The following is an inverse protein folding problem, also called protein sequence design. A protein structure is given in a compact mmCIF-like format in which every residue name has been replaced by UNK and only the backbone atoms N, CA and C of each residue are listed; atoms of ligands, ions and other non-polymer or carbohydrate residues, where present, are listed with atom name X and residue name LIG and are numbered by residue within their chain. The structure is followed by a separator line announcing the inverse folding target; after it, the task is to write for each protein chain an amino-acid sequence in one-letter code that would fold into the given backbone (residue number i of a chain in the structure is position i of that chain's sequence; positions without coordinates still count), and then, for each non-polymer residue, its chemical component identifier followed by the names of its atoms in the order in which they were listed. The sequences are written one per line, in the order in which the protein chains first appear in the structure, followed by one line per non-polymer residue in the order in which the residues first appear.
data_IF_630854439122
#
_entry.id   IF_630854439122
#
_cell.length_a   1.000
_cell.length_b   1.000
_cell.length_c   1.000
_cell.angle_alpha   90.00
_cell.angle_beta   90.00
_cell.angle_gamma   90.00
#
_symmetry.space_group_name_H-M   'P 1'
#
loop_
_entity.id
_entity.type
_entity.pdbx_description
1 polymer ?
#
# COMPACT_ATOMS: atom_id res chain seq x y z
N UNK A 1 24.76 11.68 20.33
CA UNK A 1 22.92 11.73 20.09
C UNK A 1 22.73 10.62 20.48
N UNK A 2 22.02 10.20 21.33
CA UNK A 2 21.75 8.48 21.76
C UNK A 2 20.61 8.23 20.44
N UNK A 3 20.68 7.47 19.47
CA UNK A 3 19.72 6.33 19.40
C UNK A 3 18.73 6.19 19.81
N UNK A 4 17.15 7.03 20.26
CA UNK A 4 16.51 6.80 20.58
C UNK A 4 15.41 5.80 19.47
N UNK A 5 15.54 4.04 19.85
CA UNK A 5 14.93 3.47 19.11
C UNK A 5 13.50 3.84 19.30
N UNK A 6 12.54 4.33 18.60
CA UNK A 6 11.34 4.40 18.95
C UNK A 6 11.14 2.80 18.82
N UNK A 7 10.06 2.82 20.72
CA UNK A 7 9.08 1.64 20.64
C UNK A 7 8.41 1.56 19.51
N UNK A 8 8.46 0.95 18.50
CA UNK A 8 7.29 0.27 17.59
C UNK A 8 6.36 -0.14 18.60
N UNK A 9 5.30 1.10 18.73
CA UNK A 9 3.91 0.35 19.40
C UNK A 9 3.63 -0.74 18.33
N UNK A 10 3.71 -1.92 19.07
CA UNK A 10 3.74 -3.03 17.89
C UNK A 10 1.93 -2.94 18.07
N UNK A 11 1.30 -2.62 17.48
CA UNK A 11 0.12 -2.83 17.25
C UNK A 11 -0.09 -3.91 16.24
N UNK A 12 -0.50 -4.84 16.96
CA UNK A 12 -0.47 -6.66 16.55
C UNK A 12 -1.58 -6.80 15.44
N UNK A 13 -2.56 -5.73 15.53
CA UNK A 13 -3.96 -5.46 14.71
C UNK A 13 -3.32 -4.88 13.57
N UNK A 14 -2.59 -4.01 13.12
CA UNK A 14 -2.45 -3.35 12.13
C UNK A 14 -1.28 -4.23 11.53
N UNK A 15 -0.19 -4.88 11.92
CA UNK A 15 0.47 -6.08 11.39
C UNK A 15 -0.48 -7.36 10.64
N UNK A 16 -1.20 -8.35 11.31
CA UNK A 16 -2.55 -8.56 11.49
C UNK A 16 -3.17 -8.32 9.62
N UNK A 17 -3.69 -6.88 9.58
CA UNK A 17 -4.11 -6.23 8.77
C UNK A 17 -3.07 -6.21 7.39
N UNK A 18 -2.09 -5.97 7.65
CA UNK A 18 -1.00 -6.16 6.81
C UNK A 18 -0.82 -7.15 5.92
N UNK A 19 -0.75 -8.39 7.28
CA UNK A 19 -0.67 -9.74 6.62
C UNK A 19 -1.90 -10.12 5.59
N UNK A 20 -2.83 -9.68 6.03
CA UNK A 20 -4.50 -10.04 5.40
C UNK A 20 -4.67 -9.18 4.28
N UNK A 21 -3.90 -7.90 4.06
CA UNK A 21 -3.69 -7.33 2.44
C UNK A 21 -2.72 -8.33 1.43
N UNK A 22 -1.39 -8.15 2.40
CA UNK A 22 -0.68 -9.31 1.70
C UNK A 22 -1.11 -10.55 0.97
N UNK A 23 -1.71 -10.88 1.55
CA UNK A 23 -2.83 -12.64 1.56
C UNK A 23 -3.75 -12.31 0.24
N UNK A 24 -4.74 -11.14 0.36
CA UNK A 24 -5.30 -11.11 -0.73
C UNK A 24 -4.94 -10.54 -1.71
N UNK A 25 -3.78 -10.17 -2.11
CA UNK A 25 -2.71 -9.99 -3.45
C UNK A 25 -2.27 -10.98 -3.77
N UNK A 26 -1.78 -11.92 -3.11
CA UNK A 26 -1.54 -13.17 -3.30
C UNK A 26 -2.53 -14.50 -4.30
N UNK A 27 -3.78 -13.79 -3.49
CA UNK A 27 -5.29 -14.71 -4.09
C UNK A 27 -5.70 -14.25 -5.26
N UNK A 28 -5.40 -13.17 -5.29
CA UNK A 28 -6.13 -12.64 -6.49
C UNK A 28 -4.67 -12.74 -7.61
N UNK A 29 -3.45 -13.04 -7.35
CA UNK A 29 -2.89 -13.23 -8.64
C UNK A 29 -3.14 -15.06 -8.94
N UNK A 30 -2.74 -15.74 -7.59
CA UNK A 30 -3.51 -17.14 -8.26
C UNK A 30 -4.77 -17.47 -8.65
N UNK A 31 -5.78 -16.51 -7.87
CA UNK A 31 -7.22 -16.00 -8.97
C UNK A 31 -6.59 -16.26 -10.35
N UNK A 32 -6.13 -15.11 -11.08
CA UNK A 32 -5.66 -14.82 -11.67
C UNK A 32 -4.95 -16.19 -13.00
N UNK A 33 -4.15 -17.04 -12.77
CA UNK A 33 -3.68 -18.12 -13.20
C UNK A 33 -4.44 -19.11 -12.74
N UNK A 34 -5.85 -19.50 -11.92
CA UNK A 34 -6.48 -20.15 -12.03
C UNK A 34 -7.76 -20.19 -13.43
N UNK A 35 -7.98 -19.15 -13.52
CA UNK A 35 -9.13 -18.36 -14.27
C UNK A 35 -8.59 -18.71 -15.40
N UNK A 36 -7.56 -19.18 -15.83
CA UNK A 36 -6.99 -19.06 -17.06
C UNK A 36 -7.91 -19.31 -18.55
N UNK A 37 -8.90 -20.34 -18.42
CA UNK A 37 -10.21 -20.47 -19.05
C UNK A 37 -11.06 -19.27 -19.51
N UNK A 38 -10.99 -18.34 -18.44
CA UNK A 38 -12.10 -17.37 -18.56
C UNK A 38 -11.61 -16.21 -19.50
N UNK A 39 -12.43 -15.30 -19.86
CA UNK A 39 -12.07 -14.06 -20.26
C UNK A 39 -10.59 -12.96 -19.60
N UNK A 40 -9.80 -12.65 -20.76
CA UNK A 40 -8.70 -11.94 -20.06
C UNK A 40 -8.83 -10.95 -19.11
N UNK A 41 -9.85 -10.05 -19.60
CA UNK A 41 -10.53 -8.93 -18.94
C UNK A 41 -11.11 -9.18 -17.78
N UNK A 42 -12.06 -10.15 -17.33
CA UNK A 42 -12.77 -10.72 -16.04
C UNK A 42 -11.01 -10.78 -15.15
N UNK A 43 -10.13 -11.73 -15.90
CA UNK A 43 -9.04 -12.17 -14.81
C UNK A 43 -8.56 -10.85 -14.65
N UNK A 44 -8.22 -10.09 -15.33
CA UNK A 44 -7.15 -8.47 -15.11
C UNK A 44 -8.19 -7.60 -13.95
N UNK A 45 -9.65 -7.65 -14.16
CA UNK A 45 -10.59 -7.03 -13.54
C UNK A 45 -10.67 -7.61 -11.88
N UNK A 46 -10.64 -8.93 -11.68
CA UNK A 46 -10.30 -9.47 -10.27
C UNK A 46 -9.04 -8.98 -9.63
N UNK A 47 -7.82 -9.35 -10.25
CA UNK A 47 -6.71 -8.62 -9.93
C UNK A 47 -6.94 -7.27 -9.80
N UNK A 48 -7.30 -6.31 -9.80
CA UNK A 48 -7.53 -5.06 -9.76
C UNK A 48 -8.19 -4.40 -8.70
N UNK A 49 -9.18 -5.47 -8.76
CA UNK A 49 -10.33 -5.38 -7.46
C UNK A 49 -9.36 -5.88 -6.13
N UNK A 50 -8.64 -7.24 -6.00
CA UNK A 50 -7.87 -7.85 -5.11
C UNK A 50 -6.81 -6.56 -4.70
N UNK A 51 -5.79 -6.04 -5.92
CA UNK A 51 -5.46 -4.55 -5.39
C UNK A 51 -6.00 -3.61 -4.70
N UNK A 52 -7.25 -3.02 -4.88
CA UNK A 52 -7.93 -2.24 -4.57
C UNK A 52 -8.21 -2.11 -3.10
N UNK A 53 -8.73 -3.17 -3.04
CA UNK A 53 -8.99 -4.09 -1.74
C UNK A 53 -7.69 -3.94 -1.00
N UNK A 54 -6.73 -4.44 -1.27
CA UNK A 54 -5.41 -4.55 -0.30
C UNK A 54 -4.89 -3.13 0.19
N UNK A 55 -5.09 -2.31 -0.85
CA UNK A 55 -4.87 -0.75 -0.67
C UNK A 55 -5.40 -0.34 0.27
N UNK A 56 -6.67 -0.51 0.30
CA UNK A 56 -7.85 -0.25 1.29
C UNK A 56 -7.34 -0.31 2.40
N UNK A 57 -7.05 -1.65 2.85
CA UNK A 57 -6.66 -2.33 4.38
C UNK A 57 -5.75 -1.89 4.63
N UNK A 58 -4.35 -1.62 3.54
CA UNK A 58 -3.19 -1.20 3.98
C UNK A 58 -3.55 0.39 4.42
N UNK A 59 -4.28 1.08 4.04
CA UNK A 59 -4.19 2.60 4.20
C UNK A 59 -4.89 3.08 5.55
N UNK A 60 -5.68 1.71 6.25
CA UNK A 60 -6.46 2.23 7.93
C UNK A 60 -5.10 1.69 8.72
N UNK A 61 -4.08 1.46 7.97
CA UNK A 61 -2.73 1.41 9.37
C UNK A 61 -2.28 2.13 9.70
N UNK A 62 -1.74 2.32 10.88
CA UNK A 62 -0.58 3.52 10.76
C UNK A 62 0.65 3.83 10.25
N UNK A 63 1.21 2.75 9.85
CA UNK A 63 2.13 3.14 8.67
C UNK A 63 1.13 3.39 7.27
N UNK A 64 0.34 2.84 7.02
CA UNK A 64 -0.34 3.51 5.66
C UNK A 64 -0.74 4.68 5.58
N UNK A 65 -1.74 5.22 7.03
CA UNK A 65 -1.89 7.04 7.09
C UNK A 65 -0.33 7.63 7.24
N UNK A 66 0.96 7.37 7.83
CA UNK A 66 1.97 7.74 8.08
C UNK A 66 2.32 8.32 6.49
N UNK A 67 2.12 7.16 5.89
CA UNK A 67 2.98 6.98 4.28
C UNK A 67 2.11 7.92 3.37
N UNK A 68 0.56 8.26 3.56
CA UNK A 68 -0.22 9.06 3.16
C UNK A 68 0.07 10.54 3.30
N UNK A 69 0.60 10.71 4.54
CA UNK A 69 0.70 12.28 5.56
C UNK A 69 2.13 12.31 4.88
N UNK A 70 3.05 11.61 4.70
CA UNK A 70 4.49 12.09 4.18
C UNK A 70 4.43 12.07 2.89
N UNK A 71 3.67 11.75 1.77
CA UNK A 71 3.61 11.83 0.65
C UNK A 71 2.39 13.16 -0.07
N UNK A 72 1.96 13.32 0.88
CA UNK A 72 1.21 14.74 1.04
C UNK A 72 2.53 16.49 1.26
N UNK A 73 3.04 15.70 2.38
CA UNK A 73 4.01 16.72 3.17
C UNK A 73 5.44 16.97 1.68
N UNK A 74 5.21 15.82 0.76
CA UNK A 74 6.53 15.74 -0.01
C UNK A 74 6.00 16.83 -0.90
N UNK A 75 4.92 16.63 -1.41
CA UNK A 75 4.36 16.97 -2.79
C UNK A 75 4.32 18.52 -2.43
N UNK A 76 4.06 19.00 -1.31
CA UNK A 76 4.48 20.54 -0.61
C UNK A 76 5.86 21.37 -0.54
N UNK A 77 6.79 20.05 -0.28
CA UNK A 77 8.46 20.64 -0.08
C UNK A 77 8.80 20.96 -1.40
N UNK A 78 8.36 19.47 -2.55
CA UNK A 78 8.87 19.97 -4.06
C UNK A 78 8.46 21.38 -4.59
N UNK A 79 7.07 21.77 -4.12
CA UNK A 79 6.79 23.15 -4.60
C UNK A 79 7.37 24.36 -4.27
N UNK A 80 8.19 24.09 -3.19
CA UNK A 80 8.99 24.79 -2.47
C UNK A 80 10.21 25.07 -3.56
N UNK A 81 10.61 24.16 -4.01
CA UNK A 81 11.60 24.17 -4.76
C UNK A 81 11.95 25.03 -5.67
N UNK A 82 12.64 26.15 -5.71
CA UNK A 82 12.38 27.08 -7.21
C UNK A 82 13.89 26.28 -7.79
N UNK A 83 13.46 25.33 -9.03
CA UNK A 83 14.80 25.41 -9.64
C UNK A 83 15.39 26.58 -10.31
N UNK A 84 16.61 26.68 -10.25
CA UNK A 84 17.23 28.09 -10.78
C UNK A 84 16.97 27.84 -12.74
N UNK A 85 16.01 28.50 -13.48
CA UNK A 85 16.23 28.89 -14.49
C UNK A 85 17.80 29.63 -14.99
N UNK A 86 18.36 28.73 -16.70
CA UNK A 86 19.38 29.74 -16.91
C UNK A 86 18.98 30.54 -17.10
#
# INVERSE_FOLDING_TARGET
MVAKTEEVVTNKLDTFKLLLAIAILILGIVGFYYYESESQLYRVLGVVFAAIVAIAISATTNLGQGLIGFGREARMEVRKVVWPTR
#
